data_IF_640873810661
#
_entry.id   IF_640873810661
#
_cell.length_a   1.000
_cell.length_b   1.000
_cell.length_c   1.000
_cell.angle_alpha   90.00
_cell.angle_beta   90.00
_cell.angle_gamma   90.00
#
_symmetry.space_group_name_H-M   'P 1'
#
loop_
_entity.id
_entity.type
_entity.pdbx_description
1 polymer ?
#
# COMPACT_ATOMS: atom_id res chain seq x y z
N UNK A 1 47.46 -31.35 22.05
CA UNK A 1 46.26 -31.59 21.21
C UNK A 1 44.91 -30.39 21.62
N UNK A 2 45.05 -28.99 21.86
CA UNK A 2 44.22 -28.50 22.00
C UNK A 2 43.89 -27.41 20.93
N UNK A 3 44.67 -27.26 19.62
CA UNK A 3 44.18 -26.41 18.49
C UNK A 3 42.38 -26.98 18.43
N UNK A 4 42.09 -28.07 18.43
CA UNK A 4 40.76 -28.28 17.58
C UNK A 4 39.66 -28.19 18.25
N UNK A 5 39.90 -27.85 19.12
CA UNK A 5 38.68 -27.71 20.36
C UNK A 5 38.23 -25.94 20.15
N UNK A 6 39.51 -25.17 20.00
CA UNK A 6 39.05 -23.65 20.08
C UNK A 6 38.72 -23.33 18.27
N UNK A 7 39.09 -24.11 17.11
CA UNK A 7 38.54 -23.98 16.14
C UNK A 7 37.22 -24.62 15.96
N UNK A 8 36.66 -25.22 16.56
CA UNK A 8 35.32 -26.07 16.30
C UNK A 8 34.79 -24.76 17.28
N UNK A 9 34.94 -24.34 18.57
CA UNK A 9 34.72 -23.56 18.98
C UNK A 9 34.18 -21.77 18.22
N UNK A 10 34.54 -21.66 17.70
CA UNK A 10 34.53 -20.23 16.85
C UNK A 10 33.74 -20.22 15.37
N UNK A 11 34.35 -21.75 15.13
CA UNK A 11 33.43 -22.53 13.56
C UNK A 11 31.68 -22.11 14.20
N UNK A 12 31.16 -22.97 15.42
CA UNK A 12 30.21 -22.39 15.98
C UNK A 12 29.72 -21.01 16.06
N UNK A 13 30.74 -20.13 17.02
CA UNK A 13 30.01 -18.83 16.94
C UNK A 13 29.96 -18.12 16.02
N UNK A 14 30.70 -18.19 14.59
CA UNK A 14 30.55 -17.71 13.09
C UNK A 14 29.21 -17.86 12.69
N UNK A 15 28.77 -19.28 13.09
CA UNK A 15 27.41 -20.06 12.50
C UNK A 15 26.46 -19.32 13.47
N UNK A 16 26.36 -19.44 14.62
CA UNK A 16 25.56 -18.57 15.33
C UNK A 16 24.99 -17.30 14.93
N UNK A 17 26.32 -16.19 14.79
CA UNK A 17 25.98 -14.90 14.35
C UNK A 17 25.03 -14.68 13.25
N UNK A 18 25.95 -15.53 11.94
CA UNK A 18 25.34 -15.40 10.59
C UNK A 18 23.53 -15.75 10.36
N UNK A 19 23.80 -16.37 11.06
CA UNK A 19 22.05 -17.30 11.38
C UNK A 19 20.99 -16.05 12.08
N UNK A 20 21.77 -15.37 13.42
CA UNK A 20 20.97 -14.34 13.80
C UNK A 20 21.26 -13.18 12.99
N UNK A 21 21.74 -12.76 12.45
CA UNK A 21 22.05 -11.78 11.20
C UNK A 21 20.84 -11.95 9.99
N UNK A 22 20.59 -13.32 9.57
CA UNK A 22 19.56 -13.40 8.84
C UNK A 22 18.44 -13.64 9.32
N UNK A 23 18.17 -13.96 10.85
CA UNK A 23 16.77 -13.85 11.58
C UNK A 23 16.52 -12.19 11.20
N UNK A 24 17.58 -11.13 11.67
CA UNK A 24 17.17 -9.72 11.75
C UNK A 24 17.18 -8.92 10.39
N UNK A 25 17.39 -9.82 9.24
CA UNK A 25 16.85 -9.57 7.99
C UNK A 25 15.61 -9.66 7.42
N UNK A 26 14.97 -11.25 8.39
CA UNK A 26 13.48 -11.44 8.13
C UNK A 26 12.79 -10.41 8.64
N UNK A 27 12.13 -9.12 7.80
CA UNK A 27 11.43 -8.75 7.92
C UNK A 27 9.97 -9.21 7.79
N UNK A 28 9.26 -9.02 9.12
CA UNK A 28 8.22 -9.60 8.96
C UNK A 28 6.84 -9.38 8.04
N UNK A 29 6.69 -10.12 7.18
CA UNK A 29 5.61 -9.45 6.47
C UNK A 29 4.02 -9.89 6.83
N UNK A 30 3.94 -8.14 7.54
CA UNK A 30 2.54 -7.61 7.81
C UNK A 30 2.20 -6.73 7.00
N UNK A 31 1.03 -7.40 6.81
CA UNK A 31 0.10 -6.25 5.84
C UNK A 31 -0.05 -4.75 6.41
N UNK A 32 0.36 -3.82 6.06
CA UNK A 32 0.22 -2.32 6.39
C UNK A 32 -1.27 -1.96 5.87
N UNK A 33 -1.51 -1.26 7.18
CA UNK A 33 -3.11 -0.43 6.87
C UNK A 33 -2.94 1.28 6.47
N UNK A 34 -3.59 1.75 5.64
CA UNK A 34 -3.19 2.84 5.41
C UNK A 34 -4.23 3.89 5.59
N UNK A 35 -5.00 4.72 5.97
CA UNK A 35 -6.33 5.55 6.12
C UNK A 35 -5.80 6.61 4.48
N UNK A 36 -6.52 6.34 3.79
CA UNK A 36 -6.23 7.60 2.48
C UNK A 36 -6.88 9.20 3.00
N UNK A 37 -6.04 9.56 3.01
CA UNK A 37 -6.01 11.47 3.02
C UNK A 37 -5.89 11.37 4.98
N UNK A 38 -5.44 10.31 5.44
CA UNK A 38 -5.17 10.49 7.00
C UNK A 38 -6.68 10.90 7.67
N UNK A 39 -6.60 12.24 8.76
CA UNK A 39 -7.71 12.73 9.28
C UNK A 39 -8.73 13.37 9.12
N UNK A 40 -8.79 14.19 7.23
CA UNK A 40 -9.54 14.41 6.24
C UNK A 40 -9.88 13.22 5.60
N UNK A 41 -9.47 11.97 5.48
CA UNK A 41 -10.40 10.84 4.90
C UNK A 41 -10.26 11.24 3.48
N UNK A 42 -11.09 10.48 2.48
CA UNK A 42 -10.98 10.40 1.44
C UNK A 42 -11.85 11.82 0.80
N UNK A 43 -11.18 12.67 0.40
CA UNK A 43 -11.68 13.74 0.11
C UNK A 43 -10.62 14.39 -0.92
N UNK A 44 -11.21 16.01 -1.79
CA UNK A 44 -10.51 16.79 -2.76
C UNK A 44 -8.98 16.80 -2.65
N UNK A 45 -8.00 16.47 -3.49
CA UNK A 45 -6.81 17.40 -3.56
C UNK A 45 -5.71 16.23 -2.70
N UNK A 46 -6.33 14.94 -2.72
CA UNK A 46 -5.73 13.99 -2.04
C UNK A 46 -4.62 13.10 -3.16
N UNK A 47 -4.40 13.68 -4.46
CA UNK A 47 -3.47 13.28 -5.16
C UNK A 47 -2.12 13.18 -4.22
N UNK A 48 -2.02 14.11 -3.56
CA UNK A 48 0.04 13.82 -3.03
C UNK A 48 -0.42 13.06 -2.03
N UNK A 49 -1.02 12.41 -1.34
CA UNK A 49 -0.94 12.13 0.28
C UNK A 49 -0.46 10.82 -0.52
N UNK A 50 -0.65 9.56 -1.50
CA UNK A 50 0.62 9.08 -1.66
C UNK A 50 2.19 9.40 -1.34
N UNK A 51 2.52 10.36 -1.30
CA UNK A 51 4.01 11.23 -1.53
C UNK A 51 4.53 10.88 -0.06
N UNK A 52 6.03 9.70 -0.22
CA UNK A 52 7.03 9.44 0.41
C UNK A 52 6.48 8.28 1.53
N UNK A 53 5.19 7.43 0.48
CA UNK A 53 5.49 6.16 1.55
C UNK A 53 5.90 5.06 0.48
N UNK A 54 5.92 4.10 1.42
CA UNK A 54 6.05 2.89 0.55
C UNK A 54 5.26 1.93 1.16
N UNK A 55 4.31 1.34 -0.52
CA UNK A 55 3.48 0.50 -0.43
C UNK A 55 3.94 -0.68 -0.22
N UNK A 56 3.39 -2.20 -0.21
CA UNK A 56 3.53 -3.34 -0.61
C UNK A 56 2.62 -3.77 -0.88
N UNK A 57 2.87 -4.86 -1.86
CA UNK A 57 1.62 -5.83 -2.45
C UNK A 57 0.99 -6.61 -1.14
N UNK A 58 -0.90 -6.46 -0.75
CA UNK A 58 -0.89 -7.11 0.49
C UNK A 58 -1.40 -5.69 1.15
N UNK A 59 -0.66 -4.79 1.50
CA UNK A 59 -1.35 -3.73 1.80
C UNK A 59 -2.68 -3.20 1.99
N UNK A 60 -3.71 -2.49 2.94
CA UNK A 60 -4.69 -2.49 2.99
C UNK A 60 -4.90 -0.59 2.72
N UNK A 61 -5.82 -0.23 1.57
CA UNK A 61 -6.31 1.35 2.02
C UNK A 61 -7.72 1.24 2.83
N UNK A 62 -7.56 2.05 3.56
CA UNK A 62 -9.04 2.38 4.15
C UNK A 62 -9.23 3.87 3.55
N UNK A 63 -10.76 3.63 2.57
CA UNK A 63 -11.23 5.40 1.88
C UNK A 63 -12.44 5.34 3.16
N UNK A 64 -12.37 6.48 3.84
CA UNK A 64 -13.38 7.45 4.73
C UNK A 64 -14.17 8.09 4.43
N UNK A 65 -15.63 8.29 4.10
CA UNK A 65 -16.02 9.18 3.14
C UNK A 65 -17.33 9.39 3.65
N UNK A 66 -17.62 10.41 2.99
CA UNK A 66 -19.37 10.58 3.27
C UNK A 66 -19.73 10.18 1.92
N UNK A 67 -20.64 8.60 1.80
CA UNK A 67 -20.83 8.02 1.01
C UNK A 67 -22.39 8.51 0.25
N UNK A 68 -22.83 9.53 0.80
CA UNK A 68 -23.86 10.03 -0.52
C UNK A 68 -23.16 11.02 -1.63
N UNK A 69 -22.12 11.81 -0.99
CA UNK A 69 -21.19 12.54 -1.52
C UNK A 69 -19.86 12.54 -2.29
N UNK A 70 -19.67 10.89 -2.35
CA UNK A 70 -18.34 10.19 -2.47
C UNK A 70 -18.39 8.98 -2.91
N UNK A 71 -17.47 8.41 -3.30
CA UNK A 71 -17.63 7.19 -3.88
C UNK A 71 -15.77 6.43 -4.49
N UNK A 72 -15.68 5.42 -4.73
CA UNK A 72 -14.08 5.21 -4.70
C UNK A 72 -14.33 4.08 -5.87
N UNK A 73 -13.58 4.30 -6.52
CA UNK A 73 -13.62 3.53 -8.13
C UNK A 73 -11.64 3.11 -8.31
N UNK A 74 -11.93 1.68 -8.47
CA UNK A 74 -10.40 1.35 -9.05
C UNK A 74 -10.38 1.29 -10.33
N UNK A 75 -9.74 1.82 -11.05
CA UNK A 75 -9.30 2.09 -12.75
C UNK A 75 -7.89 1.53 -12.97
N UNK A 76 -8.13 1.85 -14.93
CA UNK A 76 -6.93 1.64 -15.06
C UNK A 76 -5.80 2.88 -15.14
N UNK A 77 -4.88 2.72 -15.76
CA UNK A 77 -3.83 4.19 -15.49
C UNK A 77 -4.58 5.08 -16.98
N UNK A 78 -5.52 4.57 -17.81
CA UNK A 78 -5.87 5.96 -18.74
C UNK A 78 -7.21 6.07 -18.02
N UNK A 79 -8.12 5.61 -17.23
CA UNK A 79 -9.24 5.83 -16.56
C UNK A 79 -8.96 6.80 -15.39
N UNK A 80 -7.47 6.96 -14.71
CA UNK A 80 -7.45 7.62 -13.70
C UNK A 80 -6.76 9.20 -14.45
N UNK A 81 -5.60 8.84 -15.53
CA UNK A 81 -5.96 9.81 -16.39
C UNK A 81 -6.74 10.56 -16.77
N UNK A 82 -8.10 9.95 -17.84
CA UNK A 82 -8.76 10.92 -18.17
C UNK A 82 -10.05 11.28 -17.14
N UNK A 83 -10.06 10.50 -16.05
CA UNK A 83 -11.30 10.88 -14.72
C UNK A 83 -12.26 10.10 -15.17
N UNK A 84 -11.89 9.00 -15.61
CA UNK A 84 -13.37 7.93 -16.60
C UNK A 84 -12.92 6.49 -15.64
N UNK A 85 -14.21 6.34 -15.25
CA UNK A 85 -14.33 4.71 -14.71
C UNK A 85 -14.37 4.09 -15.82
N UNK A 86 -14.06 2.93 -16.20
CA UNK A 86 -13.31 1.72 -16.99
C UNK A 86 -14.93 1.01 -16.79
N UNK A 87 -15.59 0.59 -18.02
CA UNK A 87 -16.76 -0.27 -17.87
C UNK A 87 -16.44 -1.61 -17.60
N UNK A 88 -17.79 -1.62 -16.32
CA UNK A 88 -17.52 -2.83 -15.68
C UNK A 88 -16.83 -2.79 -14.55
N UNK A 89 -16.17 -1.14 -14.07
CA UNK A 89 -15.47 -1.17 -13.57
C UNK A 89 -16.53 -1.13 -12.11
N UNK A 90 -16.26 -1.54 -10.89
CA UNK A 90 -16.88 -2.01 -9.27
C UNK A 90 -16.78 -0.45 -8.88
N UNK A 91 -17.97 0.27 -8.64
CA UNK A 91 -18.08 1.35 -7.60
C UNK A 91 -18.02 0.87 -5.90
N UNK A 92 -17.36 1.41 -5.47
CA UNK A 92 -17.55 1.01 -3.65
C UNK A 92 -18.27 2.22 -3.25
N UNK A 93 -19.27 2.25 -1.81
CA UNK A 93 -19.57 3.36 -1.73
C UNK A 93 -20.52 3.01 -0.09
N UNK A 94 -19.52 2.76 0.01
CA UNK A 94 -19.77 1.82 2.02
C UNK A 94 -19.73 3.09 2.94
N UNK A 95 -18.61 4.41 2.44
CA UNK A 95 -18.03 5.40 3.29
C UNK A 95 -17.06 4.81 4.15
N UNK A 96 -16.82 3.44 4.03
CA UNK A 96 -15.45 2.74 4.49
C UNK A 96 -14.97 1.53 4.01
N UNK A 97 -14.52 2.01 3.00
CA UNK A 97 -14.00 0.88 1.76
C UNK A 97 -12.34 0.72 2.42
N UNK A 98 -12.46 -0.87 2.29
CA UNK A 98 -11.04 -1.48 2.23
C UNK A 98 -10.75 -2.21 1.17
N UNK A 99 -9.77 -1.72 0.25
CA UNK A 99 -8.73 -2.35 -1.32
C UNK A 99 -7.76 -2.90 -0.13
N UNK A 100 -7.29 -4.07 -0.36
CA UNK A 100 -6.20 -4.48 -0.91
C UNK A 100 -5.31 -3.97 -1.86
N UNK A 101 -4.29 -3.99 -1.68
CA UNK A 101 -3.00 -3.64 -2.82
C UNK A 101 -2.57 -4.69 -3.78
N UNK A 102 -2.61 -4.43 -5.25
CA UNK A 102 -1.99 -5.64 -5.63
C UNK A 102 -0.97 -5.31 -6.12
N UNK A 103 0.27 -6.05 -6.16
CA UNK A 103 1.54 -5.72 -6.89
C UNK A 103 1.62 -5.20 -8.15
N UNK A 104 2.32 -3.99 -7.86
CA UNK A 104 2.41 -3.10 -8.98
C UNK A 104 1.11 -1.79 -8.93
N UNK A 105 1.08 -1.26 -9.84
CA UNK A 105 0.33 0.12 -10.21
C UNK A 105 -0.87 -0.19 -9.65
N UNK A 106 -1.17 0.83 -8.70
CA UNK A 106 -2.91 0.69 -8.54
C UNK A 106 -3.70 2.54 -8.70
N UNK A 107 -4.78 2.29 -8.76
CA UNK A 107 -5.32 3.33 -9.85
C UNK A 107 -6.39 3.69 -9.10
N UNK A 108 -7.26 4.79 -7.71
CA UNK A 108 -8.15 4.84 -7.54
C UNK A 108 -9.16 6.40 -7.53
N UNK A 109 -9.98 6.17 -7.87
CA UNK A 109 -10.84 7.86 -8.49
C UNK A 109 -12.41 7.68 -7.46
N UNK A 110 -12.84 9.11 -7.67
CA UNK A 110 -14.02 9.27 -6.80
C UNK A 110 -14.80 9.87 -8.56
N UNK A 111 -15.89 8.77 -8.62
CA UNK A 111 -15.83 9.13 -10.32
C UNK A 111 -17.68 10.27 -10.35
N UNK A 112 -17.69 11.10 -9.25
CA UNK A 112 -18.78 11.89 -9.16
C UNK A 112 -18.15 13.06 -10.14
N UNK A 113 -18.87 14.43 -10.93
CA UNK A 113 -18.83 14.79 -11.94
C UNK A 113 -17.68 16.25 -10.86
N UNK A 114 -16.68 15.99 -11.21
CA UNK A 114 -15.82 17.12 -11.19
C UNK A 114 -15.10 16.72 -10.11
N UNK A 115 -15.65 15.37 -9.77
CA UNK A 115 -14.44 14.90 -8.58
C UNK A 115 -13.06 14.86 -8.65
N UNK A 116 -12.51 13.64 -9.51
CA UNK A 116 -11.43 13.09 -9.99
C UNK A 116 -10.86 14.77 -10.58
N UNK A 117 -10.98 15.32 -11.06
CA UNK A 117 -10.63 16.78 -12.23
C UNK A 117 -10.27 17.39 -10.66
N UNK A 118 -10.83 17.71 -9.55
CA UNK A 118 -10.31 18.66 -8.49
C UNK A 118 -9.64 17.26 -7.27
N UNK A 119 -8.61 16.34 -8.00
CA UNK A 119 -7.61 16.06 -7.37
C UNK A 119 -8.54 14.95 -6.43
N UNK A 120 -9.33 14.43 -6.43
CA UNK A 120 -9.98 13.32 -5.69
C UNK A 120 -9.45 12.03 -6.10
N UNK A 121 -8.34 11.65 -6.34
CA UNK A 121 -7.55 10.59 -7.09
C UNK A 121 -6.26 10.22 -6.41
N UNK A 122 -5.82 8.81 -6.34
CA UNK A 122 -4.91 8.66 -5.87
C UNK A 122 -4.20 7.60 -7.34
N UNK A 123 -2.43 7.46 -7.30
CA UNK A 123 -1.54 6.24 -7.82
C UNK A 123 -0.55 5.79 -6.77
N UNK A 124 -0.67 4.67 -6.78
CA UNK A 124 0.29 3.82 -5.67
C UNK A 124 1.15 2.49 -6.57
N UNK A 125 2.40 2.58 -6.12
CA UNK A 125 3.12 1.85 -6.44
C UNK A 125 3.68 0.75 -5.64
N UNK A 126 2.61 -0.62 -5.24
CA UNK A 126 3.06 -1.24 -4.21
C UNK A 126 4.28 -2.29 -5.42
N UNK A 127 4.91 -2.55 -3.94
CA UNK A 127 6.46 -3.30 -4.37
C UNK A 127 6.21 -4.65 -3.60
#
# INVERSE_FOLDING_TARGET
MSQGRDSAKSLVLVSVICLLCLLVLLEGANAATYTVGGPSGWTFNTDTWPNGKRFRAGDVLVFKYDSTSHNVVAVDKSGYSKCRSTAGAKVLSSGNDQIKLARGQNYFICNYPGHCESGMKISINAV
#
